data_IF_740516793017
#
_entry.id   IF_740516793017
#
_cell.length_a   1.000
_cell.length_b   1.000
_cell.length_c   1.000
_cell.angle_alpha   90.00
_cell.angle_beta   90.00
_cell.angle_gamma   90.00
#
_symmetry.space_group_name_H-M   'P 1'
#
loop_
_entity.id
_entity.type
_entity.pdbx_description
1 polymer ?
#
# COMPACT_ATOMS: atom_id res chain seq x y z
N UNK A 1 -17.39 -7.70 -25.24
CA UNK A 1 -15.77 -6.76 -25.73
C UNK A 1 -16.30 -5.15 -25.25
N UNK A 2 -17.33 -4.59 -25.42
CA UNK A 2 -17.67 -3.57 -25.17
C UNK A 2 -17.18 -3.01 -23.59
N UNK A 3 -18.04 -3.97 -22.99
CA UNK A 3 -17.77 -3.63 -21.23
C UNK A 3 -15.96 -3.76 -20.73
N UNK A 4 -15.47 -4.41 -20.94
CA UNK A 4 -13.89 -4.87 -21.15
C UNK A 4 -13.41 -3.04 -21.52
N UNK A 5 -13.95 -2.40 -22.98
CA UNK A 5 -13.16 -1.21 -23.29
C UNK A 5 -13.70 -0.26 -22.38
N UNK A 6 -14.91 -0.18 -22.22
CA UNK A 6 -15.38 1.02 -20.96
C UNK A 6 -14.26 0.81 -19.53
N UNK A 7 -14.18 -0.30 -19.22
CA UNK A 7 -13.83 -0.26 -17.86
C UNK A 7 -12.12 -0.22 -17.98
N UNK A 8 -11.45 0.00 -19.45
CA UNK A 8 -9.82 0.23 -19.76
C UNK A 8 -10.15 1.72 -19.80
N UNK A 9 -10.95 2.25 -20.39
CA UNK A 9 -10.86 3.69 -20.64
C UNK A 9 -11.36 4.30 -19.22
N UNK A 10 -11.72 4.07 -18.35
CA UNK A 10 -12.41 4.28 -16.60
C UNK A 10 -11.04 4.52 -16.28
N UNK A 11 -10.60 3.03 -16.05
CA UNK A 11 -9.03 3.15 -15.31
C UNK A 11 -7.97 3.83 -15.95
N UNK A 12 -7.79 4.00 -17.15
CA UNK A 12 -6.79 4.92 -18.24
C UNK A 12 -6.96 6.64 -17.47
N UNK A 13 -8.60 6.96 -17.87
CA UNK A 13 -8.83 8.49 -17.36
C UNK A 13 -8.37 9.00 -15.74
N UNK A 14 -8.92 7.61 -14.51
CA UNK A 14 -9.22 7.71 -13.56
C UNK A 14 -7.26 7.90 -13.61
N UNK A 15 -6.35 7.02 -14.13
CA UNK A 15 -5.02 6.86 -13.75
C UNK A 15 -4.36 8.48 -14.14
N UNK A 16 -4.59 8.77 -15.35
CA UNK A 16 -4.20 10.38 -15.59
C UNK A 16 -4.49 10.92 -15.26
N UNK A 17 -5.73 11.30 -14.23
CA UNK A 17 -6.14 12.47 -13.36
C UNK A 17 -5.66 11.98 -12.01
N UNK A 18 -4.78 11.01 -11.46
CA UNK A 18 -4.38 11.02 -10.48
C UNK A 18 -2.87 11.13 -10.99
N UNK A 19 -2.16 11.59 -11.91
CA UNK A 19 -0.83 11.48 -12.20
C UNK A 19 -0.58 12.87 -12.54
N UNK A 20 -1.66 13.81 -13.28
CA UNK A 20 -1.65 15.33 -13.10
C UNK A 20 -1.79 15.97 -12.09
N UNK A 21 -2.30 15.17 -10.70
CA UNK A 21 -2.00 15.64 -9.57
C UNK A 21 -0.12 15.52 -8.58
N UNK A 22 -0.08 14.54 -9.25
CA UNK A 22 1.31 13.88 -8.52
C UNK A 22 2.45 14.32 -9.06
N UNK A 23 2.37 14.26 -10.39
CA UNK A 23 3.17 14.52 -11.36
C UNK A 23 4.21 16.21 -10.88
N UNK A 24 3.39 17.12 -10.48
CA UNK A 24 3.98 18.32 -9.80
C UNK A 24 4.63 17.91 -8.71
N UNK A 25 4.68 16.82 -8.11
CA UNK A 25 4.99 16.98 -6.19
C UNK A 25 6.22 15.87 -6.82
N UNK A 26 6.09 14.88 -7.86
CA UNK A 26 7.20 14.59 -8.22
C UNK A 26 8.25 15.01 -8.73
N UNK A 27 7.96 16.31 -9.26
CA UNK A 27 9.28 17.09 -10.25
C UNK A 27 9.75 17.67 -9.16
N UNK A 28 9.08 18.23 -8.30
CA UNK A 28 9.57 18.63 -7.12
C UNK A 28 10.37 17.95 -5.92
N UNK A 29 9.98 16.40 -5.51
CA UNK A 29 10.69 16.01 -4.62
C UNK A 29 12.10 15.66 -5.78
N UNK A 30 12.22 15.15 -7.20
CA UNK A 30 13.78 14.69 -7.84
C UNK A 30 14.52 16.04 -7.89
N UNK A 31 13.87 17.51 -7.86
CA UNK A 31 14.62 18.72 -7.83
C UNK A 31 15.77 18.66 -6.51
N UNK A 32 15.04 18.55 -5.32
CA UNK A 32 15.78 18.16 -4.04
C UNK A 32 16.43 16.98 -3.92
N UNK A 33 16.62 16.46 -4.97
CA UNK A 33 17.66 15.16 -4.70
C UNK A 33 16.35 13.91 -3.90
N UNK A 34 15.33 13.89 -3.57
CA UNK A 34 14.44 12.83 -3.18
C UNK A 34 14.61 11.49 -4.04
N UNK A 35 15.22 10.73 -3.27
CA UNK A 35 15.41 9.26 -4.09
C UNK A 35 14.30 8.39 -4.12
N UNK A 36 13.69 7.58 -5.07
CA UNK A 36 12.43 6.64 -4.94
C UNK A 36 12.74 5.90 -3.86
N UNK A 37 13.56 5.26 -3.23
CA UNK A 37 13.65 4.62 -1.71
C UNK A 37 13.35 5.30 -0.25
N UNK A 38 13.72 7.02 -0.31
CA UNK A 38 13.57 7.70 0.41
C UNK A 38 11.90 7.80 0.60
N UNK A 39 11.12 7.67 -0.70
CA UNK A 39 9.84 7.81 -0.60
C UNK A 39 9.13 6.59 -0.70
N UNK A 40 9.55 5.92 -0.56
CA UNK A 40 9.03 4.18 -0.35
C UNK A 40 9.52 4.10 1.14
N UNK A 41 10.26 4.74 1.89
CA UNK A 41 10.67 4.32 3.46
C UNK A 41 10.12 5.38 4.26
N UNK A 42 9.21 6.61 3.36
CA UNK A 42 8.14 7.49 4.36
C UNK A 42 7.10 6.98 4.02
N UNK A 43 6.34 6.33 2.74
CA UNK A 43 5.30 5.51 3.18
C UNK A 43 4.84 4.19 3.93
N UNK A 44 6.21 3.90 4.24
CA UNK A 44 5.71 3.00 5.31
C UNK A 44 6.28 3.05 6.85
N UNK A 45 6.86 4.10 7.12
CA UNK A 45 7.03 5.02 8.30
C UNK A 45 5.14 5.59 8.67
N UNK A 46 5.00 6.02 7.52
CA UNK A 46 3.56 6.45 7.61
C UNK A 46 1.62 5.47 7.89
N UNK A 47 2.51 4.10 7.29
CA UNK A 47 1.23 3.10 7.66
C UNK A 47 1.67 2.66 9.24
N UNK A 48 3.02 2.58 9.58
CA UNK A 48 3.07 2.37 10.87
C UNK A 48 2.84 3.19 11.82
N UNK A 49 2.71 4.35 11.55
CA UNK A 49 1.82 5.21 12.26
C UNK A 49 0.90 5.25 12.62
N UNK A 50 -0.13 5.16 11.33
CA UNK A 50 -1.40 4.61 11.10
C UNK A 50 -1.43 3.39 11.97
N UNK A 51 -0.96 1.92 12.15
CA UNK A 51 -1.06 1.08 12.74
C UNK A 51 -1.02 1.28 14.12
N UNK A 52 -0.11 1.95 14.42
CA UNK A 52 0.36 2.06 15.95
C UNK A 52 -0.99 2.64 16.46
N UNK A 53 -1.73 3.62 15.61
CA UNK A 53 -2.82 4.41 16.45
C UNK A 53 -4.27 3.42 16.34
N UNK A 54 -4.28 2.59 15.30
CA UNK A 54 -5.05 1.51 15.25
C UNK A 54 -4.92 0.59 16.73
N UNK A 55 -3.59 0.21 16.81
CA UNK A 55 -3.48 -0.77 18.13
C UNK A 55 -3.82 0.05 19.44
N UNK A 56 -3.58 1.03 19.54
CA UNK A 56 -3.66 1.89 20.68
C UNK A 56 -5.21 2.04 20.62
N UNK A 57 -5.75 2.74 19.42
CA UNK A 57 -7.45 2.51 19.58
C UNK A 57 -8.17 0.91 20.12
N UNK A 58 -7.71 -0.24 19.67
CA UNK A 58 -8.13 -1.23 20.59
C UNK A 58 -7.75 -1.28 21.80
N UNK A 59 -6.42 -0.85 22.76
CA UNK A 59 -5.89 -0.94 23.84
C UNK A 59 -6.81 -0.01 24.91
N UNK A 60 -7.13 1.20 23.98
CA UNK A 60 -7.73 2.50 25.32
C UNK A 60 -9.18 2.14 25.21
N UNK A 61 -10.36 1.71 24.28
CA UNK A 61 -11.36 1.66 24.55
C UNK A 61 -11.97 2.84 24.85
N UNK A 62 -11.45 3.81 24.54
CA UNK A 62 -11.94 5.52 24.93
C UNK A 62 -13.29 5.63 23.78
N UNK A 63 -14.19 6.55 24.37
CA UNK A 63 -14.93 7.50 23.89
C UNK A 63 -14.65 8.02 22.36
N UNK A 64 -13.55 8.29 22.04
CA UNK A 64 -12.98 8.59 20.65
C UNK A 64 -12.69 7.39 19.25
N UNK A 65 -12.84 6.28 19.80
CA UNK A 65 -11.96 5.49 19.32
C UNK A 65 -12.83 5.44 17.31
N UNK A 66 -13.80 5.74 17.43
CA UNK A 66 -14.45 6.44 16.00
C UNK A 66 -13.20 7.15 15.44
N UNK A 67 -12.74 8.18 15.84
CA UNK A 67 -12.08 9.30 15.80
C UNK A 67 -10.65 8.65 15.44
N UNK A 68 -10.22 8.18 15.96
CA UNK A 68 -8.75 7.10 15.75
C UNK A 68 -8.14 6.62 15.17
N UNK A 69 -9.96 5.64 14.47
CA UNK A 69 -9.72 4.96 13.46
C UNK A 69 -9.78 5.55 12.11
N UNK A 70 -10.42 6.86 12.10
CA UNK A 70 -10.44 7.41 11.15
C UNK A 70 -8.97 8.51 10.75
N UNK A 71 -8.61 9.12 11.84
CA UNK A 71 -7.25 9.81 11.93
C UNK A 71 -6.24 8.19 11.14
N UNK A 72 -6.07 7.23 12.05
CA UNK A 72 -5.52 5.78 11.32
C UNK A 72 -5.61 5.88 9.90
N UNK A 73 -6.64 5.64 9.69
CA UNK A 73 -7.36 5.25 8.10
C UNK A 73 -6.14 6.99 7.07
N UNK A 74 -7.02 7.73 7.83
CA UNK A 74 -6.65 8.69 6.78
C UNK A 74 -4.75 8.94 6.97
N UNK A 75 -3.90 8.43 7.58
CA UNK A 75 -2.35 8.21 7.73
C UNK A 75 -2.28 7.43 6.45
N UNK A 76 -2.81 6.11 6.95
CA UNK A 76 -2.77 5.32 5.54
C UNK A 76 -3.07 5.46 3.80
N UNK A 77 -3.86 5.82 4.61
CA UNK A 77 -4.18 6.49 3.03
C UNK A 77 -3.50 7.55 2.74
N UNK A 78 -2.81 8.45 3.11
CA UNK A 78 -1.93 9.22 2.43
C UNK A 78 -0.79 8.62 2.40
N UNK A 79 -0.18 7.64 3.19
CA UNK A 79 1.07 6.71 3.15
C UNK A 79 0.44 6.30 1.81
N UNK A 80 0.09 5.51 1.46
CA UNK A 80 -0.62 4.35 0.04
C UNK A 80 -0.18 5.60 -0.98
N UNK A 81 -0.28 6.73 -1.04
CA UNK A 81 -0.41 7.77 -1.60
C UNK A 81 1.65 8.08 -2.20
N UNK A 82 2.56 7.77 -1.03
CA UNK A 82 3.64 7.58 -1.18
C UNK A 82 4.35 6.40 -1.89
N UNK A 83 3.64 5.80 -1.80
CA UNK A 83 4.07 4.07 -2.56
C UNK A 83 4.11 4.06 -4.04
N UNK A 84 2.57 4.98 -4.47
CA UNK A 84 2.32 5.24 -5.42
C UNK A 84 3.36 6.35 -6.17
N UNK A 85 4.10 7.34 -5.83
CA UNK A 85 4.86 8.53 -5.93
C UNK A 85 6.00 8.09 -5.97
N UNK A 86 7.14 6.75 -5.45
CA UNK A 86 8.17 6.58 -5.53
C UNK A 86 8.28 5.43 -6.77
N UNK A 87 7.28 4.77 -7.36
CA UNK A 87 7.72 4.19 -8.68
C UNK A 87 7.62 5.37 -10.19
N UNK A 88 6.83 6.92 -9.50
CA UNK A 88 6.93 8.03 -10.61
C UNK A 88 8.51 8.58 -10.71
N UNK A 89 8.62 8.59 -9.29
CA UNK A 89 10.14 9.30 -8.77
C UNK A 89 11.47 8.54 -9.47
N UNK A 90 10.99 7.38 -9.52
CA UNK A 90 12.06 6.35 -10.35
C UNK A 90 12.11 6.50 -11.41
N UNK A 91 10.48 6.43 -12.22
CA UNK A 91 10.67 6.25 -13.54
C UNK A 91 10.77 7.73 -14.40
N UNK A 92 10.45 9.07 -13.70
CA UNK A 92 10.34 10.20 -14.28
C UNK A 92 11.90 11.04 -13.83
N UNK A 93 12.56 10.24 -12.53
CA UNK A 93 13.99 10.52 -12.23
C UNK A 93 15.20 10.00 -13.24
N UNK A 94 15.04 9.06 -13.82
CA UNK A 94 15.95 8.08 -14.49
C UNK A 94 16.40 6.88 -13.09
N UNK A 95 16.10 7.27 -11.64
CA UNK A 95 16.51 6.22 -10.56
C UNK A 95 16.14 5.26 -10.68
N UNK A 96 15.49 4.14 -11.62
CA UNK A 96 15.23 2.83 -11.58
C UNK A 96 16.28 2.21 -11.74
N UNK A 97 16.37 0.63 -10.26
CA UNK A 97 17.17 0.21 -10.16
C UNK A 97 16.53 -1.24 -9.65
N UNK A 98 16.90 -2.73 -10.18
CA UNK A 98 16.67 -3.51 -9.42
C UNK A 98 17.06 -3.99 -7.87
N UNK A 99 17.35 -3.17 -7.33
CA UNK A 99 17.56 -2.87 -6.06
C UNK A 99 16.28 -2.41 -5.01
N UNK A 100 15.95 -1.09 -5.95
CA UNK A 100 15.32 -0.38 -5.44
C UNK A 100 13.73 -0.93 -6.07
N UNK A 101 13.72 -1.85 -6.78
CA UNK A 101 11.96 -2.51 -7.13
C UNK A 101 12.13 -3.64 -5.84
N UNK A 102 12.93 -4.36 -5.65
CA UNK A 102 13.32 -5.19 -4.10
C UNK A 102 12.54 -4.78 -3.01
N UNK A 103 13.29 -3.33 -3.22
CA UNK A 103 13.35 -2.81 -1.47
C UNK A 103 11.78 -2.58 -1.51
N UNK A 104 11.46 -1.58 -2.15
CA UNK A 104 9.95 -1.38 -2.47
C UNK A 104 8.77 -2.42 -2.41
N UNK A 105 8.57 -3.64 -3.42
CA UNK A 105 8.27 -4.62 -2.58
C UNK A 105 8.84 -5.65 -1.22
N UNK A 106 9.53 -5.14 -1.00
CA UNK A 106 9.52 -5.76 0.56
C UNK A 106 8.75 -4.88 1.13
N UNK A 107 9.20 -3.84 1.58
CA UNK A 107 8.37 -2.65 2.40
C UNK A 107 6.72 -2.32 2.15
N UNK A 108 6.39 -3.15 1.18
CA UNK A 108 5.32 -3.11 0.39
C UNK A 108 4.58 -4.43 1.41
N UNK A 109 4.86 -5.52 1.10
CA UNK A 109 5.03 -6.80 2.40
C UNK A 109 4.79 -5.99 3.65
N UNK A 110 5.55 -5.35 4.24
CA UNK A 110 5.46 -5.01 5.34
C UNK A 110 4.82 -3.93 6.12
N UNK A 111 4.41 -3.01 5.04
CA UNK A 111 3.30 -1.73 5.54
C UNK A 111 2.17 -2.77 5.63
N UNK A 112 1.78 -3.85 4.36
CA UNK A 112 0.33 -4.92 4.44
C UNK A 112 0.73 -5.49 5.51
N UNK A 113 1.22 -6.29 6.29
CA UNK A 113 1.63 -7.02 7.22
C UNK A 113 0.97 -5.88 8.54
N UNK A 114 1.92 -4.98 8.72
CA UNK A 114 1.54 -4.21 10.30
C UNK A 114 0.22 -3.11 10.07
N UNK A 115 -0.10 -3.23 8.77
CA UNK A 115 -1.91 -2.48 8.30
C UNK A 115 -2.85 -3.19 8.87
N UNK A 116 -2.93 -4.33 8.16
CA UNK A 116 -4.06 -6.09 8.43
C UNK A 116 -3.68 -6.58 9.69
N UNK A 117 -2.45 -6.50 9.81
CA UNK A 117 -2.16 -7.31 11.74
C UNK A 117 -2.46 -5.79 12.69
N UNK A 118 -2.82 -4.61 12.55
CA UNK A 118 -3.23 -3.86 13.39
C UNK A 118 -4.77 -3.73 13.41
N UNK A 119 -5.46 -3.92 12.03
CA UNK A 119 -6.82 -3.97 11.83
C UNK A 119 -7.03 -5.03 12.59
N UNK A 120 -6.54 -6.53 12.39
CA UNK A 120 -7.32 -7.60 12.68
C UNK A 120 -7.00 -7.74 14.50
N UNK A 121 -6.15 -6.48 15.07
CA UNK A 121 -6.33 -6.64 16.51
C UNK A 121 -6.97 -5.47 17.24
N UNK A 122 -7.22 -4.29 16.62
CA UNK A 122 -8.33 -3.39 16.69
C UNK A 122 -9.44 -4.20 16.59
N UNK A 123 -10.23 -4.76 15.84
CA UNK A 123 -11.64 -5.52 15.79
C UNK A 123 -11.54 -6.84 16.36
N UNK A 124 -10.35 -7.24 17.16
CA UNK A 124 -10.23 -8.15 17.78
C UNK A 124 -10.63 -7.59 19.63
N UNK A 125 -9.98 -6.68 19.97
CA UNK A 125 -10.37 -5.85 21.23
C UNK A 125 -11.91 -5.26 21.08
N UNK A 126 -12.29 -4.90 20.41
CA UNK A 126 -13.53 -4.60 20.27
C UNK A 126 -14.52 -5.16 20.00
N UNK A 127 -14.48 -6.47 20.42
CA UNK A 127 -15.33 -7.17 20.20
C UNK A 127 -16.08 -7.43 18.76
N UNK A 128 -15.32 -7.53 18.08
CA UNK A 128 -15.88 -7.77 16.47
C UNK A 128 -14.74 -9.05 15.97
N UNK A 129 -14.84 -10.56 16.62
CA UNK A 129 -13.96 -11.68 16.34
C UNK A 129 -14.22 -12.17 15.12
N UNK A 130 -15.49 -11.78 14.27
CA UNK A 130 -15.67 -12.40 12.89
C UNK A 130 -14.54 -11.44 11.97
N UNK A 131 -15.14 -10.09 12.12
CA UNK A 131 -14.15 -9.24 11.33
C UNK A 131 -12.74 -9.48 11.68
N UNK A 132 -11.96 -10.01 12.78
CA UNK A 132 -10.67 -10.19 13.14
C UNK A 132 -10.35 -11.44 12.16
N UNK A 133 -11.17 -12.38 12.05
CA UNK A 133 -11.03 -13.60 11.32
C UNK A 133 -10.64 -13.33 9.85
N UNK A 134 -11.69 -12.63 9.36
CA UNK A 134 -11.71 -12.19 7.96
C UNK A 134 -10.08 -11.34 7.48
N UNK A 135 -10.04 -10.74 8.30
CA UNK A 135 -8.84 -9.90 8.38
C UNK A 135 -7.57 -10.60 8.83
N UNK A 136 -8.05 -11.67 8.94
CA UNK A 136 -6.72 -12.50 9.22
C UNK A 136 -6.32 -13.11 7.93
N UNK A 137 -7.88 -13.72 7.76
CA UNK A 137 -7.65 -14.64 6.33
C UNK A 137 -7.27 -13.86 5.14
N UNK A 138 -7.49 -12.38 5.09
CA UNK A 138 -7.63 -11.55 4.00
C UNK A 138 -5.77 -11.32 4.10
N UNK A 139 -5.16 -11.26 4.96
CA UNK A 139 -3.78 -11.29 5.42
C UNK A 139 -2.63 -12.32 4.86
N UNK A 140 -3.23 -13.54 4.92
CA UNK A 140 -2.61 -14.84 4.59
C UNK A 140 -3.24 -15.06 3.11
N UNK A 141 -4.05 -14.39 2.46
CA UNK A 141 -4.74 -14.38 1.21
C UNK A 141 -3.50 -13.52 0.51
N UNK A 142 -3.11 -12.49 1.08
CA UNK A 142 -2.40 -11.68 0.26
C UNK A 142 -1.15 -11.98 0.11
N UNK A 143 -0.47 -12.08 1.19
CA UNK A 143 0.70 -12.88 1.45
C UNK A 143 0.89 -13.89 0.24
N UNK A 144 -0.25 -14.98 0.02
CA UNK A 144 0.52 -15.80 -0.41
C UNK A 144 0.22 -16.02 -1.81
N UNK A 145 -0.41 -14.63 -2.44
CA UNK A 145 -0.71 -14.49 -3.68
C UNK A 145 0.48 -14.19 -3.95
N UNK A 146 1.63 -13.07 -3.40
CA UNK A 146 2.50 -12.41 -3.71
C UNK A 146 3.67 -13.62 -3.49
N UNK A 147 3.49 -14.32 -2.28
CA UNK A 147 4.93 -15.65 -2.10
C UNK A 147 4.53 -16.08 -4.10
N UNK A 148 3.61 -16.74 -4.05
CA UNK A 148 3.28 -17.95 -5.58
C UNK A 148 3.99 -16.97 -6.77
N UNK A 149 3.98 -15.80 -6.83
CA UNK A 149 4.41 -15.28 -7.87
C UNK A 149 5.80 -15.16 -7.86
N UNK A 150 5.96 -14.69 -6.96
CA UNK A 150 7.72 -14.82 -6.91
C UNK A 150 8.16 -16.13 -7.30
N UNK A 151 8.14 -17.06 -6.28
CA UNK A 151 8.53 -18.51 -6.17
C UNK A 151 8.19 -18.83 -7.95
N UNK A 152 6.88 -18.38 -8.37
CA UNK A 152 6.86 -18.65 -9.57
C UNK A 152 7.71 -18.29 -10.93
N UNK A 153 8.11 -16.99 -10.82
CA UNK A 153 9.13 -16.39 -11.19
C UNK A 153 10.28 -16.86 -11.01
N UNK A 154 10.84 -16.96 -10.18
CA UNK A 154 11.91 -17.78 -9.48
C UNK A 154 11.99 -19.24 -9.77
N UNK A 155 10.91 -19.89 -10.57
CA UNK A 155 11.15 -20.76 -10.90
C UNK A 155 11.34 -20.45 -12.64
N UNK A 156 11.30 -19.46 -13.08
CA UNK A 156 11.12 -19.43 -14.85
C UNK A 156 9.90 -20.02 -14.94
N UNK A 157 8.62 -19.73 -14.70
CA UNK A 157 7.45 -19.64 -14.84
C UNK A 157 7.00 -18.28 -14.94
N UNK A 158 5.91 -17.71 -16.29
CA UNK A 158 5.49 -16.88 -16.69
C UNK A 158 3.93 -16.85 -16.19
N UNK A 159 4.30 -16.20 -14.96
CA UNK A 159 2.94 -15.93 -14.29
C UNK A 159 2.29 -14.50 -15.23
N UNK A 160 1.97 -14.45 -16.10
CA UNK A 160 1.42 -14.01 -17.45
C UNK A 160 -0.30 -14.39 -17.43
N UNK A 161 -1.58 -13.70 -16.56
CA UNK A 161 -2.72 -14.02 -16.98
C UNK A 161 -2.94 -13.38 -18.81
N UNK A 162 -2.85 -14.50 -19.72
CA UNK A 162 -3.85 -14.17 -20.75
C UNK A 162 -4.94 -13.49 -20.64
N UNK A 163 -5.26 -12.29 -20.62
CA UNK A 163 -6.53 -11.49 -20.38
C UNK A 163 -6.80 -10.80 -22.37
#
# INVERSE_FOLDING_TARGET
MEIKRKAKNLRDKLQQGIYMVINPVVHGMIKIGITPNIVTTIGFLGNLVGACLLIYAGICKESNLYSLIGWAGGIILLSSLFDMMDGQVARIGGLASTFGALYDSVLDRYSELVTLGAICFCLSENDYPIGAVITFAALIGSLMVSYVRARAEGLGLECKINT
#
